data_IF_855642393416
#
_entry.id   IF_855642393416
#
_cell.length_a   1.000
_cell.length_b   1.000
_cell.length_c   1.000
_cell.angle_alpha   90.00
_cell.angle_beta   90.00
_cell.angle_gamma   90.00
#
_symmetry.space_group_name_H-M   'P 1'
#
loop_
_entity.id
_entity.type
_entity.pdbx_description
1 polymer ?
#
# COMPACT_ATOMS: atom_id res chain seq x y z
N UNK A 1 7.51 18.92 1.39
CA UNK A 1 8.56 20.58 1.53
C UNK A 1 6.81 21.51 1.99
N UNK A 2 6.20 21.48 0.85
CA UNK A 2 4.96 22.78 1.00
C UNK A 2 4.63 22.64 2.30
N UNK A 3 3.81 20.95 2.61
CA UNK A 3 3.06 21.02 4.20
C UNK A 3 4.53 21.56 4.87
N UNK A 4 5.00 20.98 5.14
CA UNK A 4 5.93 21.01 6.14
C UNK A 4 6.27 22.35 6.48
N UNK A 5 6.97 23.65 4.96
CA UNK A 5 6.72 24.50 5.40
C UNK A 5 5.82 25.54 6.25
N UNK A 6 4.34 25.05 5.41
CA UNK A 6 3.36 25.44 6.33
C UNK A 6 3.38 25.47 7.60
N UNK A 7 3.32 23.70 7.60
CA UNK A 7 3.21 23.61 9.34
C UNK A 7 4.17 24.81 10.28
N UNK A 8 5.68 24.66 9.94
CA UNK A 8 6.10 25.78 10.84
C UNK A 8 5.92 27.29 10.68
N UNK A 9 5.56 27.26 9.70
CA UNK A 9 5.26 29.44 9.54
C UNK A 9 3.81 29.57 10.03
N UNK A 10 2.67 28.58 10.10
CA UNK A 10 1.38 28.60 9.97
C UNK A 10 0.24 27.83 11.31
N UNK A 11 0.98 26.65 11.80
CA UNK A 11 0.67 25.62 11.95
C UNK A 11 0.49 24.36 11.32
N UNK A 12 -0.36 23.68 11.81
CA UNK A 12 -0.74 22.39 10.56
C UNK A 12 -2.37 22.56 10.40
N UNK A 13 -2.96 23.80 10.96
CA UNK A 13 -4.36 23.69 10.35
C UNK A 13 -4.81 24.61 8.78
N UNK A 14 -3.49 25.36 8.44
CA UNK A 14 -3.71 25.62 6.73
C UNK A 14 -3.22 24.61 6.20
N UNK A 15 -2.49 23.57 6.26
CA UNK A 15 -2.27 22.45 5.36
C UNK A 15 -4.05 22.11 4.72
N UNK A 16 -4.86 22.11 5.81
CA UNK A 16 -5.98 21.79 5.24
C UNK A 16 -6.80 22.50 4.76
N UNK A 17 -6.45 23.95 4.85
CA UNK A 17 -7.25 25.20 4.19
C UNK A 17 -6.48 25.07 2.75
N UNK A 18 -5.48 24.85 2.06
CA UNK A 18 -4.84 24.77 1.05
C UNK A 18 -5.33 23.59 0.28
N UNK A 19 -6.29 21.91 0.40
CA UNK A 19 -6.98 21.59 -0.34
C UNK A 19 -8.41 21.91 -0.36
N UNK A 20 -9.14 23.10 0.22
CA UNK A 20 -10.27 23.52 -0.53
C UNK A 20 -10.52 23.75 -1.37
N UNK A 21 -9.50 24.89 -1.88
CA UNK A 21 -9.18 25.58 -2.97
C UNK A 21 -9.55 24.48 -4.24
N UNK A 22 -8.09 23.39 -4.25
CA UNK A 22 -7.87 22.28 -5.51
C UNK A 22 -9.19 21.97 -5.40
N UNK A 23 -9.71 21.31 -4.18
CA UNK A 23 -11.38 20.51 -4.11
C UNK A 23 -12.18 21.03 -4.89
N UNK A 24 -12.49 22.57 -4.92
CA UNK A 24 -13.51 23.36 -5.57
C UNK A 24 -13.29 23.34 -6.82
N UNK A 25 -12.19 23.74 -7.28
CA UNK A 25 -11.41 24.22 -8.33
C UNK A 25 -11.70 22.33 -9.63
N UNK A 26 -11.53 21.27 -8.67
CA UNK A 26 -11.93 20.11 -9.47
C UNK A 26 -13.19 19.67 -9.28
N UNK A 27 -13.99 20.11 -8.69
CA UNK A 27 -15.09 20.29 -8.51
C UNK A 27 -16.12 20.38 -9.40
N UNK A 28 -15.73 22.08 -9.88
CA UNK A 28 -16.36 22.86 -10.94
C UNK A 28 -15.57 22.54 -12.34
N UNK A 29 -14.07 21.78 -12.29
CA UNK A 29 -13.79 20.90 -14.25
C UNK A 29 -14.87 19.25 -14.05
N UNK A 30 -15.04 19.09 -12.72
CA UNK A 30 -16.01 18.02 -13.02
C UNK A 30 -17.33 18.32 -13.51
N UNK A 31 -17.90 19.32 -12.78
CA UNK A 31 -19.46 19.49 -13.33
C UNK A 31 -19.65 20.48 -14.99
N UNK A 32 -18.03 20.76 -15.08
CA UNK A 32 -17.70 21.18 -16.97
C UNK A 32 -18.02 20.21 -17.37
N UNK A 33 -16.93 19.10 -17.27
CA UNK A 33 -16.59 18.17 -18.60
C UNK A 33 -16.89 16.50 -17.92
N UNK A 34 -17.21 16.28 -16.72
CA UNK A 34 -18.02 14.92 -17.08
C UNK A 34 -19.07 14.94 -17.18
N UNK A 35 -19.75 14.07 -18.41
CA UNK A 35 -20.97 14.28 -18.94
C UNK A 35 -21.20 12.70 -18.23
N UNK A 36 -22.15 12.54 -17.48
CA UNK A 36 -22.85 11.63 -16.83
C UNK A 36 -23.18 10.35 -18.21
N UNK A 37 -22.82 9.12 -17.83
CA UNK A 37 -23.26 8.47 -18.90
C UNK A 37 -25.31 8.05 -18.31
N UNK A 38 -25.75 7.87 -19.22
CA UNK A 38 -27.43 7.86 -19.12
C UNK A 38 -27.28 6.16 -18.20
N UNK A 39 -27.33 6.28 -16.79
CA UNK A 39 -27.56 4.77 -16.04
C UNK A 39 -28.95 4.62 -16.30
N UNK A 40 -29.28 3.20 -16.98
CA UNK A 40 -30.05 2.53 -16.66
C UNK A 40 -30.44 1.96 -15.13
N UNK A 41 -31.73 2.88 -14.67
CA UNK A 41 -32.19 2.65 -13.60
C UNK A 41 -31.07 1.76 -12.83
N UNK A 42 -30.43 1.79 -11.59
CA UNK A 42 -29.74 1.55 -11.06
C UNK A 42 -29.84 0.64 -10.42
N UNK A 43 -29.74 -1.28 -9.90
CA UNK A 43 -30.04 -1.77 -9.03
C UNK A 43 -30.26 -0.55 -7.62
N UNK A 44 -30.92 -1.34 -6.52
CA UNK A 44 -30.91 -0.88 -4.94
C UNK A 44 -29.14 -1.16 -4.17
N UNK A 45 -28.64 -0.22 -4.31
CA UNK A 45 -27.17 -0.38 -3.17
C UNK A 45 -27.47 -1.22 -1.91
N UNK A 46 -26.16 -2.29 -2.28
CA UNK A 46 -26.21 -2.98 -1.21
C UNK A 46 -25.99 -2.76 0.30
N UNK A 47 -26.98 -1.56 1.07
CA UNK A 47 -26.46 -1.32 2.51
C UNK A 47 -26.07 -2.12 3.25
N UNK A 48 -26.40 -3.25 3.15
CA UNK A 48 -26.12 -4.13 4.42
C UNK A 48 -25.06 -4.41 4.00
N UNK A 49 -24.45 -4.69 3.42
CA UNK A 49 -23.29 -5.11 2.91
C UNK A 49 -22.33 -4.27 3.10
N UNK A 50 -22.44 -2.98 2.76
CA UNK A 50 -21.83 -2.08 3.04
C UNK A 50 -21.59 -1.87 4.44
N UNK A 51 -22.66 -1.77 5.21
CA UNK A 51 -21.84 -1.89 6.82
C UNK A 51 -21.67 -2.52 7.23
N UNK A 52 -21.97 -4.31 7.24
CA UNK A 52 -21.09 -5.10 7.70
C UNK A 52 -19.33 -4.70 7.15
N UNK A 53 -19.19 -4.68 5.72
CA UNK A 53 -18.02 -4.70 5.16
C UNK A 53 -17.45 -3.28 6.25
N UNK A 54 -18.01 -1.98 6.12
CA UNK A 54 -17.45 -0.89 7.54
C UNK A 54 -17.40 -1.25 8.39
N UNK A 55 -18.06 -2.22 9.05
CA UNK A 55 -17.81 -2.62 10.46
C UNK A 55 -16.63 -3.26 10.37
N UNK A 56 -16.44 -4.41 9.28
CA UNK A 56 -15.57 -5.20 9.76
C UNK A 56 -14.20 -4.43 9.23
N UNK A 57 -13.85 -3.52 8.46
CA UNK A 57 -12.83 -3.03 8.50
C UNK A 57 -12.37 -1.98 9.72
N UNK A 58 -13.54 -1.00 10.27
CA UNK A 58 -13.46 -0.40 10.89
C UNK A 58 -12.78 -1.28 12.51
N UNK A 59 -13.04 -2.22 12.64
CA UNK A 59 -12.68 -3.09 13.67
C UNK A 59 -11.77 -3.71 13.80
N UNK A 60 -11.05 -3.76 12.02
CA UNK A 60 -9.69 -4.23 12.03
C UNK A 60 -8.58 -3.58 12.54
N UNK A 61 -8.96 -1.73 11.72
CA UNK A 61 -8.23 -0.94 11.92
C UNK A 61 -7.70 -0.26 13.48
N UNK A 62 -8.84 -0.32 14.14
CA UNK A 62 -9.17 -0.09 15.52
C UNK A 62 -8.36 -1.13 16.43
N UNK A 63 -8.48 -2.14 16.01
CA UNK A 63 -7.83 -3.60 16.83
C UNK A 63 -6.22 -3.17 16.19
N UNK A 64 -5.88 -3.05 15.89
CA UNK A 64 -4.25 -3.13 14.83
C UNK A 64 -3.80 -1.67 15.58
N UNK A 65 -4.50 -0.95 15.22
CA UNK A 65 -3.70 0.50 16.64
C UNK A 65 -4.33 0.22 18.29
N UNK A 66 -5.36 -0.34 18.39
CA UNK A 66 -5.26 -0.64 20.37
C UNK A 66 -4.29 -1.83 20.49
N UNK A 67 -3.60 -2.64 19.40
CA UNK A 67 -2.23 -3.41 19.63
C UNK A 67 -1.12 -2.68 19.55
N UNK A 68 -1.10 -2.17 18.72
CA UNK A 68 0.22 -1.34 18.09
C UNK A 68 0.88 0.15 18.94
N UNK A 69 -0.14 0.86 19.13
CA UNK A 69 -0.33 1.68 19.94
C UNK A 69 -0.20 2.27 20.83
N UNK A 70 -1.53 1.38 21.82
CA UNK A 70 -2.06 1.20 23.15
C UNK A 70 -1.37 0.32 24.14
N UNK A 71 -0.68 -0.80 22.76
CA UNK A 71 -0.86 -2.42 24.12
C UNK A 71 -2.44 -2.71 24.96
N UNK A 72 -2.94 -2.59 24.34
CA UNK A 72 -3.98 -2.79 25.06
C UNK A 72 -4.47 -4.22 24.38
N UNK A 73 -4.09 -5.32 24.91
CA UNK A 73 -4.20 -6.29 24.20
C UNK A 73 -5.77 -7.40 24.10
N UNK A 74 -6.60 -6.83 25.71
CA UNK A 74 -7.81 -7.09 25.92
C UNK A 74 -8.79 -6.48 24.67
N UNK A 75 -8.52 -4.95 24.38
CA UNK A 75 -9.52 -4.57 23.84
C UNK A 75 -9.21 -4.70 22.03
N UNK A 76 -7.95 -4.75 21.93
CA UNK A 76 -7.72 -5.36 20.28
C UNK A 76 -7.98 -6.99 20.46
N UNK A 77 -8.40 -7.65 20.94
CA UNK A 77 -9.05 -9.29 21.19
C UNK A 77 -10.36 -8.85 20.68
N UNK A 78 -10.99 -7.95 21.80
CA UNK A 78 -12.49 -8.08 21.61
C UNK A 78 -13.15 -7.53 19.87
N UNK A 79 -12.01 -6.21 19.68
CA UNK A 79 -12.42 -6.15 18.23
C UNK A 79 -12.08 -6.81 17.24
N UNK A 80 -10.75 -7.90 17.42
CA UNK A 80 -10.70 -8.66 16.11
C UNK A 80 -12.07 -9.74 16.65
N UNK A 81 -11.90 -10.26 17.56
CA UNK A 81 -13.55 -10.80 17.84
C UNK A 81 -14.87 -10.34 16.81
N UNK A 82 -14.77 -9.00 17.09
CA UNK A 82 -15.90 -8.44 16.14
C UNK A 82 -15.84 -8.15 14.73
N UNK A 83 -15.13 -7.91 14.31
CA UNK A 83 -13.85 -8.29 12.94
C UNK A 83 -14.45 -9.73 12.59
N UNK A 84 -13.82 -10.92 13.11
CA UNK A 84 -14.51 -12.14 12.54
C UNK A 84 -15.96 -12.17 12.79
N UNK A 85 -16.51 -11.65 13.33
CA UNK A 85 -17.89 -12.05 13.27
C UNK A 85 -18.67 -11.29 12.31
N UNK A 86 -18.57 -10.18 12.49
CA UNK A 86 -19.10 -9.42 10.83
C UNK A 86 -18.41 -9.67 9.50
N UNK A 87 -17.38 -10.06 9.60
CA UNK A 87 -16.88 -10.70 8.06
C UNK A 87 -17.09 -12.21 8.29
N UNK A 88 -17.70 -12.66 8.75
CA UNK A 88 -18.72 -13.93 8.61
C UNK A 88 -19.99 -14.00 8.54
N UNK A 89 -21.19 -12.44 8.89
CA UNK A 89 -22.11 -12.34 9.00
C UNK A 89 -22.25 -11.76 7.59
N UNK A 90 -21.16 -10.99 6.88
CA UNK A 90 -20.67 -10.37 5.54
C UNK A 90 -20.67 -11.59 4.36
N UNK A 91 -19.36 -12.74 4.57
CA UNK A 91 -20.04 -13.99 3.88
C UNK A 91 -20.88 -14.51 3.77
N UNK A 92 -21.91 -14.70 4.88
CA UNK A 92 -23.58 -15.20 4.71
C UNK A 92 -24.00 -14.52 3.77
N UNK A 93 -23.98 -12.90 3.83
CA UNK A 93 -24.77 -12.30 3.32
C UNK A 93 -24.27 -12.24 1.68
N UNK A 94 -23.08 -12.07 1.30
CA UNK A 94 -22.86 -12.28 0.23
C UNK A 94 -23.19 -13.65 -0.78
N UNK A 95 -23.24 -14.95 0.31
CA UNK A 95 -23.61 -16.23 -0.63
C UNK A 95 -25.36 -16.02 -1.28
N UNK A 96 -26.41 -14.81 -0.24
CA UNK A 96 -27.72 -14.78 -0.40
C UNK A 96 -28.00 -13.43 -1.45
N UNK A 97 -27.22 -12.84 -1.48
CA UNK A 97 -27.64 -11.87 -2.42
C UNK A 97 -26.42 -11.78 -3.81
N UNK A 98 -26.73 -12.14 -5.11
CA UNK A 98 -26.35 -11.81 -5.91
C UNK A 98 -25.78 -10.67 -6.44
N UNK A 99 -26.01 -8.97 -5.95
CA UNK A 99 -25.76 -7.88 -5.82
C UNK A 99 -25.16 -7.22 -4.85
N UNK A 100 -24.21 -8.24 -4.04
CA UNK A 100 -22.90 -7.63 -3.01
C UNK A 100 -22.06 -7.07 -2.88
N UNK A 101 -21.45 -6.23 -2.25
CA UNK A 101 -21.01 -4.76 -2.54
C UNK A 101 -19.43 -5.42 -3.23
N UNK A 102 -19.31 -6.37 -2.28
CA UNK A 102 -17.58 -7.11 -2.23
C UNK A 102 -18.04 -8.57 -3.56
N UNK A 103 -18.09 -8.80 -4.43
CA UNK A 103 -17.66 -10.27 -4.92
C UNK A 103 -16.88 -10.92 -4.67
N UNK A 104 -16.61 -11.59 -3.94
CA UNK A 104 -15.64 -12.50 -3.23
C UNK A 104 -15.11 -13.92 -4.02
N UNK A 105 -15.99 -13.53 -5.35
CA UNK A 105 -15.20 -14.81 -5.80
C UNK A 105 -14.42 -14.05 -7.16
N UNK A 106 -13.81 -12.65 -7.28
CA UNK A 106 -13.20 -12.44 -7.64
C UNK A 106 -11.92 -12.65 -6.92
N UNK A 107 -11.86 -13.13 -5.86
CA UNK A 107 -10.56 -13.00 -5.26
C UNK A 107 -9.52 -14.10 -5.75
N UNK A 108 -10.26 -15.50 -6.58
CA UNK A 108 -10.15 -16.80 -6.98
C UNK A 108 -8.66 -16.21 -8.22
N UNK A 109 -9.59 -14.53 -8.74
CA UNK A 109 -8.61 -14.74 -9.83
C UNK A 109 -6.92 -14.10 -9.51
N UNK A 110 -6.22 -14.75 -10.04
CA UNK A 110 -4.54 -15.71 -9.74
C UNK A 110 -3.67 -14.21 -9.96
N UNK A 111 -4.48 -13.20 -10.73
CA UNK A 111 -3.25 -11.90 -10.97
C UNK A 111 -4.04 -10.96 -10.13
N UNK A 112 -4.82 -10.23 -9.58
CA UNK A 112 -5.61 -10.03 -8.66
C UNK A 112 -5.06 -10.52 -7.15
N UNK A 113 -4.80 -11.89 -6.71
CA UNK A 113 -4.46 -12.32 -5.82
C UNK A 113 -2.61 -12.14 -5.35
N UNK A 114 -1.66 -11.96 -6.55
CA UNK A 114 -0.28 -11.50 -6.98
C UNK A 114 -0.06 -10.54 -6.32
N UNK A 115 -1.57 -9.46 -7.29
CA UNK A 115 -1.15 -8.10 -7.32
C UNK A 115 -1.21 -7.29 -5.63
N UNK A 116 -2.41 -8.36 -4.96
CA UNK A 116 -2.64 -8.06 -3.80
C UNK A 116 -1.42 -8.26 -2.59
N UNK A 117 -0.78 -9.66 -2.93
CA UNK A 117 0.95 -9.78 -2.14
C UNK A 117 1.70 -9.28 -2.61
N UNK A 118 1.97 -8.73 -3.84
CA UNK A 118 2.92 -7.63 -3.98
C UNK A 118 2.80 -6.28 -3.28
N UNK A 119 1.10 -5.76 -3.05
CA UNK A 119 0.99 -4.58 -2.71
C UNK A 119 1.19 -4.72 -1.14
N UNK A 120 0.97 -5.47 -0.32
CA UNK A 120 1.21 -6.12 0.66
C UNK A 120 2.75 -6.04 1.27
N UNK A 121 3.89 -6.29 0.33
CA UNK A 121 5.29 -6.95 0.38
C UNK A 121 5.73 -5.16 -0.15
N UNK A 122 5.45 -4.54 -0.95
CA UNK A 122 6.04 -3.44 -1.14
C UNK A 122 4.97 -1.93 -0.25
N UNK A 123 4.56 -1.52 -0.73
CA UNK A 123 3.61 -0.38 -0.16
C UNK A 123 3.24 -0.40 1.37
N UNK A 124 3.08 -1.64 1.67
CA UNK A 124 2.34 -1.98 2.78
C UNK A 124 3.90 -2.07 3.74
N UNK A 125 4.94 -2.94 3.62
CA UNK A 125 6.05 -2.86 4.19
C UNK A 125 6.96 -1.60 4.61
N UNK A 126 6.86 -0.70 3.12
CA UNK A 126 7.25 0.28 3.32
C UNK A 126 6.54 1.66 3.92
N UNK A 127 5.00 1.52 4.15
CA UNK A 127 4.62 2.67 5.51
C UNK A 127 5.08 2.46 6.65
N UNK A 128 5.11 0.82 7.40
CA UNK A 128 5.84 0.64 8.74
C UNK A 128 7.23 0.98 8.09
N UNK A 129 7.90 0.71 7.52
CA UNK A 129 9.62 0.90 7.20
C UNK A 129 9.87 3.08 6.72
N UNK A 130 9.28 3.14 6.69
CA UNK A 130 9.01 4.57 6.31
C UNK A 130 8.71 5.57 7.48
N UNK A 131 7.57 4.73 8.74
CA UNK A 131 7.42 5.25 9.76
C UNK A 131 9.12 5.01 10.96
N UNK A 132 9.36 4.44 10.68
CA UNK A 132 10.59 3.99 11.60
C UNK A 132 11.90 4.59 11.14
N UNK A 133 12.19 4.92 9.63
CA UNK A 133 13.14 5.83 9.18
C UNK A 133 12.80 7.24 9.20
N UNK A 134 11.76 7.46 9.34
CA UNK A 134 11.51 8.83 9.68
C UNK A 134 12.33 8.94 11.49
N UNK A 135 11.51 8.28 12.67
CA UNK A 135 11.66 8.29 13.65
C UNK A 135 13.47 7.72 14.03
N UNK A 136 13.96 6.99 12.90
CA UNK A 136 15.45 6.88 13.18
C UNK A 136 16.09 7.98 13.18
N UNK A 137 16.14 8.69 11.72
CA UNK A 137 16.49 9.92 11.75
C UNK A 137 16.54 11.21 12.34
N UNK A 138 15.50 11.00 12.85
CA UNK A 138 15.40 12.19 14.03
C UNK A 138 15.63 12.26 15.23
N UNK A 139 15.58 10.57 15.60
CA UNK A 139 15.99 10.84 17.27
C UNK A 139 17.31 10.51 17.27
N UNK A 140 17.94 8.90 16.42
CA UNK A 140 19.20 8.70 16.62
C UNK A 140 19.97 9.16 15.38
N UNK A 141 20.11 9.50 14.27
CA UNK A 141 20.81 10.54 13.67
C UNK A 141 20.48 11.98 14.08
N UNK A 142 19.86 12.64 14.84
CA UNK A 142 19.74 13.95 15.09
C UNK A 142 19.79 14.72 13.96
N UNK A 143 18.90 14.19 13.04
CA UNK A 143 18.36 15.14 11.36
C UNK A 143 17.43 15.87 11.57
N UNK A 144 17.01 17.35 11.23
CA UNK A 144 16.17 18.49 11.00
C UNK A 144 15.37 17.58 10.57
N UNK A 145 13.65 18.10 10.76
CA UNK A 145 12.47 17.52 10.18
C UNK A 145 12.40 17.76 8.57
N UNK A 146 13.00 19.08 8.21
CA UNK A 146 13.17 19.85 6.84
C UNK A 146 14.14 18.43 6.15
N UNK A 147 15.13 18.09 6.81
CA UNK A 147 16.15 17.22 6.15
C UNK A 147 15.69 15.74 5.81
N UNK A 148 14.96 15.32 6.63
CA UNK A 148 14.35 14.20 6.81
C UNK A 148 13.10 14.22 5.43
N UNK A 149 12.55 15.37 5.44
CA UNK A 149 11.50 15.48 4.61
C UNK A 149 11.92 15.56 3.18
N UNK A 150 13.18 15.96 3.32
CA UNK A 150 13.81 15.78 1.48
C UNK A 150 14.25 14.73 1.11
N UNK A 151 14.24 13.53 2.32
CA UNK A 151 14.19 12.31 1.72
C UNK A 151 13.21 11.65 0.82
N UNK A 152 11.71 12.37 1.42
CA UNK A 152 10.82 11.99 0.87
C UNK A 152 10.50 12.50 -0.27
N UNK A 153 11.20 13.67 -0.75
CA UNK A 153 11.02 13.61 -2.12
C UNK A 153 11.49 12.98 -2.91
N UNK A 154 12.89 12.92 -2.60
CA UNK A 154 14.01 11.66 -3.23
C UNK A 154 13.14 10.71 -3.66
N UNK A 155 12.12 9.89 -2.69
CA UNK A 155 11.27 8.99 -2.71
C UNK A 155 10.45 9.13 -3.41
N UNK A 156 9.56 9.93 -3.39
CA UNK A 156 8.25 10.95 -4.68
C UNK A 156 8.84 11.04 -6.10
N UNK A 157 10.55 11.42 -5.85
CA UNK A 157 10.88 11.63 -7.46
C UNK A 157 10.88 10.26 -8.15
N UNK A 158 11.52 9.26 -7.34
CA UNK A 158 12.05 7.77 -7.73
C UNK A 158 10.77 6.83 -8.24
N UNK A 159 9.89 7.18 -7.02
CA UNK A 159 8.60 6.73 -7.59
C UNK A 159 7.78 6.72 -9.11
N UNK A 160 7.72 8.39 -8.98
CA UNK A 160 7.17 9.11 -10.35
C UNK A 160 8.01 8.78 -11.71
N UNK A 161 9.11 8.66 -11.31
CA UNK A 161 9.89 8.58 -12.70
C UNK A 161 9.56 6.93 -12.93
N UNK A 162 9.67 6.11 -12.02
CA UNK A 162 9.41 4.58 -12.29
C UNK A 162 8.26 4.35 -12.58
N UNK A 163 7.04 4.78 -12.26
CA UNK A 163 5.94 4.90 -12.73
C UNK A 163 5.41 5.12 -14.26
N UNK A 164 6.28 6.13 -14.44
CA UNK A 164 6.16 6.75 -16.09
C UNK A 164 6.83 5.35 -17.03
N UNK A 165 7.55 4.88 -16.83
CA UNK A 165 8.49 4.07 -17.24
C UNK A 165 8.45 2.84 -17.37
N UNK A 166 7.57 2.16 -16.01
CA UNK A 166 7.06 0.75 -15.74
C UNK A 166 5.60 0.95 -16.94
N UNK A 167 5.20 1.93 -16.51
CA UNK A 167 3.59 1.95 -17.33
C UNK A 167 3.85 1.74 -18.96
N UNK A 168 4.55 2.76 -19.20
CA UNK A 168 5.23 3.01 -21.10
C UNK A 168 5.89 1.60 -21.49
N UNK A 169 6.46 0.28 -20.63
CA UNK A 169 6.82 -0.50 -20.59
C UNK A 169 6.12 -2.12 -20.77
N UNK A 170 5.16 -1.70 -19.79
CA UNK A 170 4.13 -3.03 -19.30
C UNK A 170 4.45 -3.92 -20.32
N UNK A 171 3.51 -3.68 -21.35
CA UNK A 171 2.99 -4.36 -22.59
C UNK A 171 4.12 -5.29 -22.80
N UNK A 172 5.68 -4.38 -22.74
CA UNK A 172 6.74 -5.12 -23.64
C UNK A 172 7.43 -6.27 -22.58
N UNK A 173 7.18 -5.60 -21.29
CA UNK A 173 8.06 -6.48 -20.36
C UNK A 173 7.51 -7.53 -19.57
N UNK A 174 5.77 -6.82 -19.74
CA UNK A 174 5.06 -8.26 -18.98
C UNK A 174 5.22 -7.73 -17.49
N UNK A 175 4.39 -8.10 -16.35
CA UNK A 175 4.12 -7.91 -14.94
C UNK A 175 4.86 -8.75 -14.18
N UNK A 176 5.47 -9.77 -14.66
CA UNK A 176 6.49 -10.49 -13.79
C UNK A 176 7.50 -10.21 -13.69
N UNK A 177 8.45 -9.59 -14.36
CA UNK A 177 9.88 -9.47 -14.30
C UNK A 177 9.16 -7.67 -13.29
N UNK A 178 8.70 -6.78 -14.39
CA UNK A 178 8.66 -5.63 -13.66
C UNK A 178 8.27 -5.88 -12.17
N UNK A 179 7.47 -6.80 -11.66
CA UNK A 179 7.48 -7.02 -9.86
C UNK A 179 8.70 -8.08 -9.76
N UNK A 180 9.34 -8.54 -9.92
CA UNK A 180 10.71 -9.21 -9.85
C UNK A 180 11.72 -7.61 -9.21
N UNK A 181 11.73 -6.79 -10.41
CA UNK A 181 12.46 -5.71 -10.70
C UNK A 181 12.34 -4.72 -9.06
N UNK A 182 10.98 -4.60 -9.10
CA UNK A 182 10.33 -3.47 -7.86
C UNK A 182 10.52 -4.30 -6.68
N UNK A 183 10.41 -5.97 -6.12
CA UNK A 183 10.50 -6.51 -5.12
C UNK A 183 11.78 -6.18 -5.08
N UNK A 184 12.85 -6.27 -6.06
CA UNK A 184 14.75 -6.43 -5.72
C UNK A 184 15.21 -5.08 -4.96
N UNK A 185 14.46 -3.99 -6.29
CA UNK A 185 14.96 -3.15 -5.62
C UNK A 185 14.13 -2.04 -4.36
N UNK A 186 13.12 -2.55 -4.05
CA UNK A 186 12.50 -2.35 -2.73
C UNK A 186 12.71 -2.80 -1.64
N UNK A 187 13.56 -3.70 -1.63
CA UNK A 187 13.64 -4.53 -0.35
C UNK A 187 15.08 -4.66 0.00
N UNK A 188 15.39 -4.39 -1.12
CA UNK A 188 17.36 -3.77 -1.62
C UNK A 188 17.48 -2.40 -0.61
N UNK A 189 16.67 -1.78 -0.83
CA UNK A 189 16.51 -0.28 -0.26
C UNK A 189 16.43 -0.46 1.02
N UNK A 190 15.05 -1.09 1.30
CA UNK A 190 14.76 -1.21 3.02
C UNK A 190 15.81 -2.08 3.62
N UNK A 191 16.84 -2.92 3.05
CA UNK A 191 17.83 -3.64 3.83
C UNK A 191 18.96 -2.56 3.90
N UNK A 192 19.36 -1.83 3.17
CA UNK A 192 20.53 -1.09 3.10
C UNK A 192 20.38 0.19 4.40
N UNK A 193 18.96 0.15 4.85
CA UNK A 193 18.80 0.88 6.04
C UNK A 193 19.53 0.26 7.41
N UNK A 194 19.37 -1.28 7.02
CA UNK A 194 19.60 -1.81 8.67
C UNK A 194 21.76 -1.38 8.68
N UNK A 195 22.14 -1.14 7.67
CA UNK A 195 23.57 -0.44 7.42
C UNK A 195 23.97 1.24 7.85
N UNK A 196 22.83 1.80 7.96
CA UNK A 196 23.16 2.96 8.68
C UNK A 196 23.52 3.12 9.99
N UNK A 197 24.51 4.33 10.04
CA UNK A 197 24.89 4.44 11.70
C UNK A 197 24.96 6.16 11.88
N UNK A 198 25.65 6.21 12.50
CA UNK A 198 25.54 8.28 12.77
C UNK A 198 27.10 8.61 11.94
N UNK A 199 27.79 7.80 11.22
CA UNK A 199 28.82 8.33 10.47
C UNK A 199 27.91 8.12 8.63
N UNK A 200 26.78 7.69 8.71
CA UNK A 200 26.20 7.22 7.19
C UNK A 200 26.37 8.84 6.74
N UNK A 201 26.85 9.27 5.31
CA UNK A 201 27.05 10.34 4.54
C UNK A 201 25.07 10.35 3.90
N UNK A 202 24.79 11.40 4.17
CA UNK A 202 23.24 11.68 3.79
C UNK A 202 23.16 11.40 2.49
N UNK A 203 24.23 11.76 1.70
CA UNK A 203 24.15 10.89 0.21
C UNK A 203 23.34 9.66 -0.37
N UNK A 204 24.01 8.75 0.41
CA UNK A 204 23.92 7.68 1.17
C UNK A 204 21.94 6.81 1.31
N UNK A 205 21.89 8.05 2.33
CA UNK A 205 19.99 8.00 2.76
C UNK A 205 19.76 8.41 1.41
N UNK A 206 19.48 9.30 0.87
CA UNK A 206 19.01 10.10 -0.36
C UNK A 206 19.18 8.92 -1.17
N UNK A 207 19.78 7.85 -1.87
CA UNK A 207 20.11 7.12 -2.49
C UNK A 207 19.30 5.54 -2.15
N UNK A 208 19.15 5.20 -0.37
CA UNK A 208 17.63 4.23 -0.07
C UNK A 208 16.53 4.46 -0.35
N UNK A 209 15.95 6.35 -0.07
CA UNK A 209 15.13 6.84 -0.25
C UNK A 209 15.01 6.57 -1.85
N UNK A 210 15.60 6.80 -2.68
CA UNK A 210 15.68 6.83 -4.56
C UNK A 210 15.28 5.20 -4.48
N UNK A 211 15.92 4.52 -4.22
CA UNK A 211 15.69 3.05 -4.29
C UNK A 211 14.75 2.30 -4.17
N UNK A 212 14.35 3.03 -2.61
CA UNK A 212 12.99 2.08 -2.06
C UNK A 212 11.78 2.88 -2.97
N UNK A 213 11.98 4.08 -3.21
CA UNK A 213 10.94 4.99 -4.09
C UNK A 213 11.37 4.82 -5.52
N UNK A 214 11.53 4.17 -6.17
CA UNK A 214 11.58 2.90 -7.93
C UNK A 214 10.94 2.19 -7.55
N UNK A 215 11.07 1.37 -6.19
CA UNK A 215 11.00 0.16 -6.88
C UNK A 215 9.22 -0.12 -6.17
N UNK A 216 9.39 0.69 -5.45
CA UNK A 216 7.71 1.59 -4.78
C UNK A 216 7.30 1.86 -5.79
N UNK A 217 7.06 2.65 -6.81
CA UNK A 217 6.22 3.03 -8.10
C UNK A 217 6.22 2.39 -9.13
N UNK A 218 7.19 1.48 -9.28
CA UNK A 218 7.49 0.01 -10.19
C UNK A 218 5.96 -0.67 -9.93
N UNK A 219 6.01 -1.12 -8.55
CA UNK A 219 5.05 -2.08 -7.53
C UNK A 219 3.40 -1.83 -7.37
N UNK A 220 3.60 -0.69 -7.21
CA UNK A 220 2.22 0.31 -7.13
C UNK A 220 1.93 -0.04 -8.42
N UNK A 221 2.02 0.71 -9.27
CA UNK A 221 1.79 0.78 -11.04
C UNK A 221 1.67 -0.28 -11.17
N UNK A 222 2.59 -1.47 -11.44
CA UNK A 222 2.09 -2.53 -12.02
C UNK A 222 0.94 -3.96 -10.97
N UNK A 223 1.01 -3.30 -10.00
CA UNK A 223 -0.19 -3.97 -9.13
C UNK A 223 -1.21 -3.61 -9.47
N UNK A 224 -1.57 -2.21 -9.55
CA UNK A 224 -2.69 -2.06 -9.94
C UNK A 224 -3.47 -2.27 -11.23
N UNK A 225 -2.02 -2.41 -12.49
CA UNK A 225 -2.81 -2.55 -13.48
C UNK A 225 -2.91 -4.08 -13.98
N UNK A 226 -2.07 -5.06 -13.11
CA UNK A 226 -2.36 -6.18 -13.30
C UNK A 226 -3.76 -6.64 -12.25
N UNK A 227 -3.65 -6.23 -11.29
CA UNK A 227 -5.37 -6.78 -10.31
C UNK A 227 -6.43 -6.12 -11.27
N UNK A 228 -6.11 -5.41 -12.16
CA UNK A 228 -7.63 -5.08 -12.43
C UNK A 228 -7.83 -5.44 -14.27
N UNK A 229 -6.48 -6.45 -14.64
CA UNK A 229 -6.41 -6.59 -16.42
C UNK A 229 -7.46 -7.54 -16.76
N UNK A 230 -7.77 -8.50 -15.80
CA UNK A 230 -8.93 -9.68 -16.86
C UNK A 230 -10.30 -8.82 -16.21
N UNK A 231 -10.77 -8.03 -15.61
CA UNK A 231 -12.13 -7.43 -15.71
C UNK A 231 -12.55 -6.35 -16.29
N UNK A 232 -13.88 -6.70 -17.04
CA UNK A 232 -14.44 -5.62 -17.97
C UNK A 232 -15.40 -5.37 -17.57
N UNK A 233 -16.47 -4.47 -17.81
CA UNK A 233 -17.79 -3.97 -17.97
C UNK A 233 -17.91 -3.55 -16.07
N UNK A 234 -18.97 -4.32 -15.85
CA UNK A 234 -19.63 -4.46 -14.15
C UNK A 234 -18.55 -4.99 -13.60
N UNK A 235 -17.92 -6.04 -13.54
CA UNK A 235 -16.59 -6.78 -13.04
C UNK A 235 -15.81 -6.06 -12.98
N UNK A 236 -15.14 -5.25 -13.53
CA UNK A 236 -14.12 -3.95 -13.33
C UNK A 236 -14.60 -3.02 -12.07
N UNK A 237 -16.00 -2.83 -11.92
CA UNK A 237 -16.33 -1.94 -11.11
C UNK A 237 -16.13 -2.82 -9.74
N UNK A 238 -16.57 -3.80 -9.68
CA UNK A 238 -16.58 -4.47 -8.31
C UNK A 238 -14.77 -5.08 -7.76
N UNK A 239 -14.18 -5.37 -9.05
CA UNK A 239 -12.69 -5.53 -8.46
C UNK A 239 -12.17 -4.36 -8.18
N UNK A 240 -12.31 -3.07 -8.72
CA UNK A 240 -12.12 -1.52 -8.52
C UNK A 240 -12.24 -1.73 -6.80
N UNK A 241 -13.53 -1.66 -5.91
CA UNK A 241 -13.99 -1.44 -5.07
C UNK A 241 -12.76 -2.68 -4.16
N UNK A 242 -12.80 -3.96 -4.12
CA UNK A 242 -11.83 -4.65 -3.52
C UNK A 242 -10.09 -4.11 -3.58
N UNK A 243 -9.75 -3.78 -5.28
CA UNK A 243 -8.54 -2.86 -5.22
C UNK A 243 -8.25 -2.06 -4.08
N UNK A 244 -9.54 -0.88 -4.30
CA UNK A 244 -9.92 0.16 -3.41
C UNK A 244 -9.49 -0.07 -1.55
N UNK A 245 -10.59 -1.30 -1.10
CA UNK A 245 -10.17 -1.42 0.25
C UNK A 245 -9.05 -2.28 0.45
N UNK A 246 -8.27 -2.86 -0.34
CA UNK A 246 -7.27 -3.63 -0.22
C UNK A 246 -6.32 -2.85 -0.05
N UNK A 247 -6.22 -1.61 -0.53
CA UNK A 247 -5.21 -0.43 -0.79
C UNK A 247 -4.77 0.13 0.34
N UNK A 248 -6.61 0.48 1.38
CA UNK A 248 -6.50 1.30 2.24
C UNK A 248 -5.91 0.37 3.51
N UNK A 249 -6.47 -1.03 3.78
CA UNK A 249 -5.97 -2.10 4.87
C UNK A 249 -4.47 -2.44 4.87
N UNK A 250 -3.73 -2.38 3.50
CA UNK A 250 -2.26 -2.65 3.44
C UNK A 250 -1.51 -1.55 4.37
N UNK A 251 -1.64 -0.42 4.23
CA UNK A 251 -0.84 0.89 4.73
C UNK A 251 -1.39 0.26 6.12
N UNK A 252 -2.52 0.17 7.21
CA UNK A 252 -2.25 0.36 8.48
C UNK A 252 -2.17 -1.20 8.25
N UNK A 253 -1.99 -2.22 8.12
CA UNK A 253 -1.62 -3.61 8.21
C UNK A 253 0.17 -3.78 8.65
N UNK A 254 0.75 -2.88 7.56
CA UNK A 254 2.08 -2.74 7.30
C UNK A 254 2.93 -1.60 8.20
N UNK A 255 2.27 -0.67 8.60
CA UNK A 255 2.25 -0.26 9.60
C UNK A 255 2.91 -0.80 11.35
N UNK A 256 0.89 -1.04 11.00
CA UNK A 256 0.99 -1.88 12.74
C UNK A 256 2.16 -3.30 12.85
N UNK A 257 2.38 -4.23 11.38
CA UNK A 257 3.28 -5.10 11.94
C UNK A 257 4.75 -4.92 12.14
N UNK A 258 4.94 -3.36 11.12
CA UNK A 258 6.39 -3.34 11.21
C UNK A 258 6.76 -2.66 12.84
N UNK A 259 5.60 -1.70 13.39
CA UNK A 259 5.90 -1.27 14.54
C UNK A 259 6.20 -2.30 15.79
N UNK A 260 5.31 -3.18 15.28
CA UNK A 260 5.05 -4.64 16.43
C UNK A 260 6.25 -5.35 16.19
N UNK A 261 7.22 -5.17 15.21
CA UNK A 261 7.88 -6.26 15.29
C UNK A 261 9.58 -5.36 15.76
N UNK A 262 8.90 -3.95 15.22
CA UNK A 262 10.36 -2.89 15.90
C UNK A 262 10.38 -2.92 17.82
N UNK A 263 8.88 -2.94 18.03
CA UNK A 263 8.85 -2.95 19.72
C UNK A 263 9.25 -4.33 20.43
N UNK A 264 8.91 -5.39 19.73
CA UNK A 264 9.56 -6.88 19.79
C UNK A 264 11.02 -6.87 20.22
N UNK A 265 11.68 -6.85 19.19
CA UNK A 265 13.11 -6.43 18.89
C UNK A 265 13.60 -5.86 19.46
N UNK A 266 12.90 -4.17 20.11
CA UNK A 266 13.38 -3.47 21.20
C UNK A 266 13.64 -3.91 22.68
N UNK A 267 12.72 -4.83 22.78
CA UNK A 267 12.68 -5.18 24.07
C UNK A 267 13.65 -6.62 24.42
N UNK A 268 14.24 -6.83 23.44
CA UNK A 268 15.15 -7.93 23.45
C UNK A 268 16.66 -7.46 23.07
N UNK A 269 16.68 -6.62 22.22
CA UNK A 269 18.11 -6.01 21.31
C UNK A 269 17.89 -4.66 20.95
N UNK A 270 17.99 -3.91 22.12
CA UNK A 270 17.53 -2.51 21.82
C UNK A 270 18.84 -1.93 20.58
N UNK A 271 19.63 -2.15 20.85
CA UNK A 271 20.85 -1.85 19.88
C UNK A 271 20.78 -1.80 18.77
N UNK A 272 19.76 -2.70 18.37
CA UNK A 272 19.77 -3.29 17.03
C UNK A 272 18.44 -3.40 16.58
N UNK A 273 17.52 -2.82 17.16
CA UNK A 273 16.36 -3.01 17.41
C UNK A 273 15.91 -2.67 15.89
N UNK A 274 16.42 -1.26 15.06
CA UNK A 274 16.01 -0.46 13.97
C UNK A 274 16.51 -1.94 12.71
N UNK A 275 17.83 -2.00 12.75
CA UNK A 275 18.47 -2.82 11.91
C UNK A 275 17.46 -3.81 11.59
N UNK A 276 17.77 -4.65 12.79
CA UNK A 276 17.02 -6.09 12.31
C UNK A 276 15.55 -6.10 11.99
N UNK A 277 15.12 -4.71 12.26
CA UNK A 277 13.45 -4.60 11.30
C UNK A 277 13.71 -4.15 10.22
N UNK A 278 14.48 -3.64 9.84
CA UNK A 278 14.32 -2.95 8.18
C UNK A 278 14.78 -4.54 7.71
N UNK A 279 15.76 -5.39 8.25
CA UNK A 279 16.05 -6.83 7.62
C UNK A 279 14.33 -7.22 7.61
N UNK A 280 14.07 -7.53 8.54
CA UNK A 280 12.94 -8.08 8.74
C UNK A 280 11.68 -7.73 7.50
N UNK A 281 11.84 -6.67 7.34
CA UNK A 281 11.19 -5.65 6.72
C UNK A 281 11.32 -6.40 5.00
N UNK A 282 12.38 -5.90 4.98
CA UNK A 282 12.95 -6.21 3.04
C UNK A 282 12.84 -7.74 3.44
N UNK A 283 12.99 -8.77 4.21
CA UNK A 283 12.82 -10.28 3.92
C UNK A 283 11.15 -10.17 3.42
N UNK A 284 10.01 -9.74 4.32
CA UNK A 284 8.79 -9.55 4.28
C UNK A 284 8.56 -9.18 2.84
N UNK A 285 9.03 -8.06 2.49
CA UNK A 285 8.94 -7.66 1.01
C UNK A 285 9.53 -8.29 0.18
N UNK A 286 10.53 -9.33 0.29
CA UNK A 286 10.12 -10.62 -0.85
C UNK A 286 9.84 -11.67 -0.90
N UNK A 287 9.03 -12.23 -0.29
CA UNK A 287 7.78 -12.86 -0.18
C UNK A 287 7.46 -13.30 -1.24
N UNK A 288 6.43 -12.61 -2.20
CA UNK A 288 5.88 -12.64 -3.12
C UNK A 288 6.75 -13.63 -4.39
N UNK A 289 7.93 -13.32 -4.53
CA UNK A 289 9.28 -14.00 -5.36
C UNK A 289 8.88 -15.39 -5.13
N UNK A 290 8.24 -16.03 -4.21
CA UNK A 290 8.58 -17.49 -4.51
C UNK A 290 6.92 -18.05 -5.01
N UNK A 291 6.44 -16.85 -4.93
CA UNK A 291 4.92 -16.97 -6.04
C UNK A 291 5.38 -16.75 -7.45
N UNK A 292 6.33 -15.46 -8.03
CA UNK A 292 6.55 -15.44 -9.26
C UNK A 292 7.31 -16.55 -9.77
N UNK A 293 8.41 -17.36 -8.86
CA UNK A 293 9.38 -18.42 -9.43
C UNK A 293 8.46 -19.69 -9.83
N UNK A 294 7.03 -19.81 -8.87
CA UNK A 294 5.94 -21.03 -9.30
C UNK A 294 5.12 -21.04 -10.95
N UNK A 295 5.86 -21.99 -11.64
CA UNK A 295 5.09 -21.98 -13.28
C UNK A 295 3.66 -21.27 -13.60
N UNK A 296 2.93 -22.07 -12.32
CA UNK A 296 1.62 -21.51 -12.69
C UNK A 296 0.90 -20.27 -12.40
N UNK A 297 2.33 -19.25 -11.66
CA UNK A 297 1.80 -17.50 -11.81
C UNK A 297 2.68 -17.00 -12.92
N UNK A 298 3.81 -17.93 -13.20
CA UNK A 298 4.32 -17.17 -14.41
C UNK A 298 3.78 -17.17 -16.40
N UNK A 299 2.92 -18.12 -15.84
CA UNK A 299 2.33 -18.23 -17.12
C UNK A 299 1.51 -17.19 -17.82
N UNK A 300 0.60 -16.83 -16.52
CA UNK A 300 -0.74 -15.44 -16.01
C UNK A 300 0.11 -14.18 -16.58
N UNK A 301 1.32 -14.03 -16.34
CA UNK A 301 2.15 -12.62 -16.05
C UNK A 301 2.75 -12.45 -17.52
N UNK A 302 2.51 -13.21 -18.76
CA UNK A 302 3.31 -13.11 -19.43
C UNK A 302 3.27 -11.86 -20.39
N UNK A 303 3.75 -11.15 -21.15
CA UNK A 303 3.29 -9.96 -22.33
C UNK A 303 2.76 -9.86 -22.88
N UNK A 304 1.09 -9.42 -23.34
CA UNK A 304 0.74 -9.59 -23.88
C UNK A 304 1.17 -9.68 -25.74
N UNK A 305 2.20 -9.57 -25.52
CA UNK A 305 2.70 -9.48 -27.35
C UNK A 305 3.20 -11.21 -27.32
N UNK A 306 3.51 -12.15 -26.31
CA UNK A 306 3.90 -13.26 -25.96
C UNK A 306 2.48 -14.00 -26.20
N UNK A 307 1.62 -13.66 -25.81
CA UNK A 307 -0.03 -14.41 -25.83
C UNK A 307 -0.26 -14.47 -27.22
N UNK A 308 -0.36 -13.27 -28.24
CA UNK A 308 -0.67 -13.12 -29.61
C UNK A 308 -0.09 -14.14 -30.60
N UNK A 309 1.20 -14.22 -29.93
CA UNK A 309 2.06 -15.41 -30.81
C UNK A 309 1.80 -16.61 -30.70
N UNK A 310 1.05 -16.98 -29.71
CA UNK A 310 0.85 -18.41 -29.52
C UNK A 310 -0.51 -18.39 -29.51
#
# INVERSE_FOLDING_TARGET
MAGGSIVDFAGWRPVFYVNAPVALFTALLAWCWIREPKTTAGEAPDLKGLLLVSLTLASLLIALSLYGEYHNITGALALGGLMLFSAGLYYRHYRQTPQAIIDLSLLKNTRLWLSVAVYYAVPGVFTGANILAIFYLTTVLGLSTAVTGAFMLLYAAGAMVAMLISGAVYNRTGAGRLFIISLLLHSGGIALFALTDSHTPLYFIGLIYLLTGTGGGIAANCAQTTALYDFHGAQLNKASVIWNINRQVVFSIGAAVMMTLYQTLNAVAPGQAFALTFLGGALAGLIPLIFLVCPQFRTSLKPAEEIIRE
#
